data_IF_423660155550
#
_entry.id   IF_423660155550
#
_cell.length_a   1.000
_cell.length_b   1.000
_cell.length_c   1.000
_cell.angle_alpha   90.00
_cell.angle_beta   90.00
_cell.angle_gamma   90.00
#
_symmetry.space_group_name_H-M   'P 1'
#
loop_
_entity.id
_entity.type
_entity.pdbx_description
1 polymer ?
#
# COMPACT_ATOMS: atom_id res chain seq x y z
N UNK A 1 8.69 -4.46 10.60
CA UNK A 1 9.74 -4.06 10.04
C UNK A 1 11.13 -2.93 10.08
N UNK A 2 11.57 -3.09 10.84
CA UNK A 2 12.64 -2.16 11.33
C UNK A 2 13.80 -1.71 9.85
N UNK A 3 14.61 -0.55 10.06
CA UNK A 3 15.66 -0.46 8.87
C UNK A 3 16.35 -1.01 8.96
N UNK A 4 16.82 -2.30 10.02
CA UNK A 4 18.18 -2.63 10.13
C UNK A 4 17.18 -4.58 10.29
N UNK A 5 16.12 -4.84 9.91
CA UNK A 5 15.92 -5.84 9.49
C UNK A 5 15.82 -6.95 8.17
N UNK A 6 16.71 -7.99 8.44
CA UNK A 6 17.07 -7.97 7.23
C UNK A 6 16.02 -8.32 6.31
N UNK A 7 16.56 -8.03 5.09
CA UNK A 7 15.42 -8.44 3.65
C UNK A 7 15.40 -9.54 3.45
N UNK A 8 14.67 -10.67 3.59
CA UNK A 8 13.81 -11.52 3.25
C UNK A 8 12.89 -11.66 2.22
N UNK A 9 12.75 -11.05 0.72
CA UNK A 9 12.23 -11.49 -0.15
C UNK A 9 11.72 -13.00 -0.57
N UNK A 10 10.35 -13.24 -0.48
CA UNK A 10 9.91 -14.35 -0.74
C UNK A 10 9.11 -14.90 -2.07
N UNK A 11 9.36 -13.56 -2.82
CA UNK A 11 8.14 -13.80 -4.33
C UNK A 11 9.55 -12.66 -5.48
N UNK A 12 9.39 -13.02 -6.86
CA UNK A 12 10.60 -12.28 -7.16
C UNK A 12 10.34 -10.75 -7.43
N UNK A 13 9.06 -10.45 -7.58
CA UNK A 13 8.75 -8.74 -7.32
C UNK A 13 9.75 -8.34 -6.16
N UNK A 14 9.57 -8.75 -5.04
CA UNK A 14 10.50 -8.29 -3.58
C UNK A 14 11.62 -8.68 -4.19
N UNK A 15 12.10 -9.59 -4.52
CA UNK A 15 13.58 -9.64 -4.75
C UNK A 15 14.56 -8.40 -6.14
N UNK A 16 13.19 -7.97 -6.94
CA UNK A 16 13.91 -7.13 -7.66
C UNK A 16 13.73 -5.64 -7.28
N UNK A 17 13.01 -5.73 -6.12
CA UNK A 17 12.63 -4.27 -5.44
C UNK A 17 13.68 -4.53 -4.59
N UNK A 18 14.34 -5.48 -3.58
CA UNK A 18 15.91 -5.34 -2.88
C UNK A 18 16.74 -5.21 -4.04
N UNK A 19 16.90 -5.71 -5.07
CA UNK A 19 18.30 -5.52 -6.32
C UNK A 19 18.06 -4.28 -6.60
N UNK A 20 16.90 -3.42 -6.96
CA UNK A 20 16.74 -1.92 -6.91
C UNK A 20 17.41 -1.06 -5.47
N UNK A 21 17.06 -1.40 -4.54
CA UNK A 21 17.45 -0.64 -3.24
C UNK A 21 18.56 -0.86 -3.24
N UNK A 22 19.67 -2.41 -3.51
CA UNK A 22 20.99 -2.54 -3.52
C UNK A 22 21.73 -1.15 -4.57
N UNK A 23 21.62 -1.34 -5.81
CA UNK A 23 22.03 -0.68 -6.73
C UNK A 23 21.89 1.08 -6.93
N UNK A 24 20.64 1.29 -6.27
CA UNK A 24 20.26 2.46 -5.33
C UNK A 24 21.41 3.42 -4.65
N UNK A 25 21.58 2.36 -3.78
CA UNK A 25 22.29 2.52 -2.23
C UNK A 25 24.08 2.67 -3.08
N UNK A 26 24.07 1.35 -3.99
CA UNK A 26 25.77 1.87 -4.46
C UNK A 26 26.30 2.67 -5.00
N UNK A 27 24.94 3.36 -5.75
CA UNK A 27 25.09 4.76 -6.19
C UNK A 27 24.86 5.95 -5.66
N UNK A 28 24.92 6.04 -4.30
CA UNK A 28 24.58 7.61 -3.16
C UNK A 28 23.23 7.90 -3.55
N UNK A 29 22.23 7.03 -3.85
CA UNK A 29 20.94 7.16 -4.13
C UNK A 29 20.10 7.17 -2.63
N UNK A 30 19.32 7.95 -2.31
CA UNK A 30 17.97 7.58 -1.33
C UNK A 30 17.05 6.95 -1.43
N UNK A 31 16.74 6.09 -0.81
CA UNK A 31 15.67 4.99 -0.96
C UNK A 31 14.56 5.03 0.09
N UNK A 32 13.20 5.26 -0.49
CA UNK A 32 12.28 5.56 0.25
C UNK A 32 11.29 5.00 0.33
N UNK A 33 10.55 3.74 1.01
CA UNK A 33 10.08 2.71 1.15
C UNK A 33 8.72 3.22 1.58
N UNK A 34 7.31 3.34 0.31
CA UNK A 34 5.78 3.61 1.11
C UNK A 34 5.32 2.38 0.97
N UNK A 35 4.39 2.15 2.52
CA UNK A 35 3.13 1.20 2.57
C UNK A 35 2.93 1.41 1.21
N UNK A 36 1.42 0.54 1.28
CA UNK A 36 0.39 0.27 0.29
C UNK A 36 -0.31 1.85 0.15
N UNK A 37 0.00 1.88 -1.32
CA UNK A 37 -0.59 3.63 -1.49
C UNK A 37 -1.94 3.38 -1.98
N UNK A 38 -2.71 4.45 -1.91
CA UNK A 38 -4.45 4.14 -2.13
C UNK A 38 -4.84 5.61 -2.72
N UNK A 39 -5.03 5.74 -3.61
CA UNK A 39 -6.29 6.86 -4.34
C UNK A 39 -6.76 6.50 -5.78
N UNK A 40 -7.29 7.59 -6.15
CA UNK A 40 -7.73 7.71 -7.70
C UNK A 40 -6.61 7.47 -8.90
N UNK A 41 -7.05 6.41 -10.09
CA UNK A 41 -5.44 6.35 -10.94
C UNK A 41 -5.46 7.96 -11.57
N UNK A 42 -4.91 8.16 -12.32
CA UNK A 42 -4.14 9.55 -12.81
C UNK A 42 -4.33 8.63 -14.28
N UNK A 43 -3.73 7.57 -14.54
CA UNK A 43 -4.42 7.39 -16.14
C UNK A 43 -5.23 6.12 -16.08
N UNK A 44 -5.93 6.46 -17.23
CA UNK A 44 -7.33 6.16 -17.68
C UNK A 44 -7.32 4.74 -17.74
N UNK A 45 -6.33 4.04 -18.55
CA UNK A 45 -6.32 2.52 -19.07
C UNK A 45 -5.87 1.81 -17.98
N UNK A 46 -5.50 2.29 -16.78
CA UNK A 46 -4.97 1.63 -15.43
C UNK A 46 -5.56 1.66 -13.89
N UNK A 47 -6.93 1.08 -14.00
CA UNK A 47 -7.52 1.17 -12.64
C UNK A 47 -6.58 0.49 -11.74
N UNK A 48 -6.66 0.82 -10.73
CA UNK A 48 -6.05 0.24 -9.01
C UNK A 48 -7.32 0.19 -8.29
N UNK A 49 -6.97 -0.38 -7.14
CA UNK A 49 -7.64 -0.77 -6.03
C UNK A 49 -8.94 -0.20 -5.73
N UNK A 50 -8.28 1.32 -5.65
CA UNK A 50 -9.62 2.37 -5.31
C UNK A 50 -10.75 2.02 -6.76
N UNK A 51 -10.43 2.56 -7.54
CA UNK A 51 -11.10 2.85 -8.82
C UNK A 51 -11.69 1.33 -9.47
N UNK A 52 -11.59 0.09 -8.83
CA UNK A 52 -12.29 -1.08 -8.87
C UNK A 52 -13.44 -1.14 -7.76
N UNK A 53 -13.18 -0.40 -6.79
CA UNK A 53 -14.14 -0.69 -5.56
C UNK A 53 -15.26 0.45 -6.02
N UNK A 54 -14.66 1.80 -6.29
CA UNK A 54 -15.61 2.59 -6.87
C UNK A 54 -16.77 2.53 -7.92
N UNK A 55 -15.98 1.46 -8.93
CA UNK A 55 -16.56 1.26 -10.19
C UNK A 55 -17.85 0.09 -9.89
N UNK A 56 -17.46 -1.38 -9.07
CA UNK A 56 -18.52 -1.94 -8.39
C UNK A 56 -19.20 -1.12 -7.74
N UNK A 57 -19.10 -0.47 -6.71
CA UNK A 57 -20.03 -0.09 -5.98
C UNK A 57 -21.34 0.89 -6.48
N UNK A 58 -20.86 1.52 -7.79
CA UNK A 58 -21.09 2.37 -8.20
C UNK A 58 -22.70 1.64 -9.23
N UNK A 59 -22.20 0.57 -9.36
CA UNK A 59 -22.52 -0.67 -10.37
C UNK A 59 -23.30 -1.47 -9.62
N UNK A 60 -23.50 -1.63 -8.49
CA UNK A 60 -24.02 -1.91 -7.15
C UNK A 60 -24.10 -3.42 -6.82
N UNK A 61 -22.58 -3.36 -7.54
CA UNK A 61 -21.81 -4.79 -7.22
C UNK A 61 -21.66 -5.05 -5.67
N UNK A 62 -21.84 -6.56 -5.40
CA UNK A 62 -21.15 -6.61 -3.88
C UNK A 62 -19.85 -6.65 -4.12
N UNK A 63 -18.64 -6.27 -3.06
CA UNK A 63 -17.74 -6.03 -2.81
C UNK A 63 -16.94 -6.78 -2.17
N UNK A 64 -15.58 -7.71 -2.31
CA UNK A 64 -16.04 -8.76 -0.87
C UNK A 64 -14.02 -8.54 -0.63
N UNK A 65 -14.14 -7.74 0.34
CA UNK A 65 -12.43 -7.42 1.49
C UNK A 65 -12.01 -8.00 2.19
N UNK A 66 -10.54 -8.34 1.79
CA UNK A 66 -10.11 -9.13 3.28
C UNK A 66 -10.63 -7.72 4.80
N UNK A 67 -10.86 -8.44 5.93
CA UNK A 67 -11.01 -7.87 6.83
C UNK A 67 -9.62 -8.27 7.88
N UNK A 68 -9.60 -9.48 7.90
CA UNK A 68 -8.60 -10.11 8.52
C UNK A 68 -6.76 -9.30 8.01
N UNK A 69 -6.57 -8.76 6.86
CA UNK A 69 -4.97 -8.42 6.29
C UNK A 69 -4.75 -7.30 6.62
N UNK A 70 -4.24 -6.82 7.83
CA UNK A 70 -3.57 -5.53 7.76
C UNK A 70 -2.68 -4.77 7.50
N UNK A 71 -2.55 -3.40 7.01
CA UNK A 71 -0.93 -2.69 6.13
C UNK A 71 -1.50 -1.77 6.63
N UNK A 72 -0.11 -1.26 6.88
CA UNK A 72 0.07 0.61 6.51
C UNK A 72 -0.48 1.05 5.24
N UNK A 73 -1.09 1.70 5.35
CA UNK A 73 -1.84 2.78 4.16
C UNK A 73 -1.34 3.96 4.46
N UNK A 74 -1.13 4.52 2.82
CA UNK A 74 -1.08 6.19 2.77
C UNK A 74 -1.90 6.54 1.42
N UNK A 75 -2.17 7.65 1.31
CA UNK A 75 -2.53 8.04 0.19
C UNK A 75 -1.83 8.53 -0.90
N UNK A 76 -2.25 8.49 -1.83
CA UNK A 76 -1.09 9.41 -3.27
C UNK A 76 -0.86 10.73 -2.71
N UNK A 77 -1.90 11.96 -2.28
CA UNK A 77 -1.17 12.85 -2.05
C UNK A 77 -0.50 13.06 -0.38
N UNK A 78 -0.44 12.28 0.39
CA UNK A 78 0.42 12.33 1.01
C UNK A 78 1.92 11.85 0.29
N UNK A 79 1.57 11.09 0.01
CA UNK A 79 2.94 10.28 0.01
C UNK A 79 3.41 10.97 -1.27
N UNK A 80 3.26 12.03 -2.20
CA UNK A 80 3.48 13.05 -2.99
C UNK A 80 4.22 14.29 -1.91
N UNK A 81 3.10 14.78 -0.82
CA UNK A 81 3.62 15.71 -0.46
C UNK A 81 4.97 15.57 0.81
N UNK A 82 5.11 14.10 1.08
CA UNK A 82 6.40 13.63 1.80
C UNK A 82 7.38 13.58 0.76
N UNK A 83 7.19 13.18 -0.28
CA UNK A 83 8.72 13.14 -1.37
C UNK A 83 9.09 14.63 -2.22
N UNK A 84 8.14 15.60 -2.17
CA UNK A 84 8.20 16.81 -2.10
C UNK A 84 8.99 18.04 -0.55
N UNK A 85 8.34 17.47 0.48
CA UNK A 85 9.34 17.65 1.20
C UNK A 85 10.88 17.26 1.71
N UNK A 86 10.82 15.90 1.34
CA UNK A 86 12.26 15.04 0.97
C UNK A 86 13.29 15.63 0.42
N UNK A 87 12.57 16.10 -1.18
CA UNK A 87 13.43 16.87 -1.99
C UNK A 87 14.04 18.29 -1.68
N UNK A 88 12.99 18.44 -0.48
CA UNK A 88 13.64 20.30 -0.32
C UNK A 88 14.71 20.06 0.38
N UNK A 89 15.47 18.94 1.16
CA UNK A 89 16.24 19.06 2.53
C UNK A 89 17.33 18.46 1.73
N UNK A 90 18.89 19.29 1.95
CA UNK A 90 20.14 18.83 1.83
C UNK A 90 20.15 17.25 1.86
N UNK A 91 20.75 16.75 0.98
CA UNK A 91 21.00 15.11 0.71
C UNK A 91 21.36 14.65 2.22
N UNK A 92 22.45 15.42 2.88
CA UNK A 92 23.13 14.78 3.88
C UNK A 92 22.39 14.76 5.07
N UNK A 93 20.90 15.56 4.90
CA UNK A 93 20.18 15.39 6.37
C UNK A 93 19.05 14.33 5.60
N UNK A 94 18.73 13.76 4.86
CA UNK A 94 18.27 12.73 4.17
C UNK A 94 18.45 11.17 4.25
N UNK A 95 18.02 10.01 5.72
CA UNK A 95 18.57 9.21 5.63
C UNK A 95 19.22 8.70 4.24
N UNK A 96 19.72 6.75 4.28
CA UNK A 96 20.47 6.47 3.16
C UNK A 96 19.15 6.01 3.04
N UNK A 97 18.11 5.32 3.73
CA UNK A 97 16.85 4.22 3.78
C UNK A 97 15.48 4.88 4.60
N UNK A 98 14.75 5.86 4.15
CA UNK A 98 13.66 6.03 4.52
C UNK A 98 12.12 5.03 4.85
N UNK A 99 11.94 4.56 5.83
CA UNK A 99 10.60 4.06 5.68
C UNK A 99 9.68 5.01 6.16
N UNK A 100 8.50 4.75 5.36
CA UNK A 100 7.30 5.82 5.66
C UNK A 100 6.21 4.74 5.63
N UNK A 101 5.53 5.18 7.12
CA UNK A 101 4.44 4.25 7.38
C UNK A 101 3.08 5.19 7.89
N UNK A 102 1.87 4.94 8.22
CA UNK A 102 1.10 5.10 8.50
C UNK A 102 1.18 4.85 9.99
N UNK A 103 0.33 5.76 11.17
CA UNK A 103 0.28 5.33 12.43
C UNK A 103 -0.17 4.03 13.06
N UNK A 104 -1.22 3.10 11.99
CA UNK A 104 -1.93 2.24 12.56
C UNK A 104 -2.06 1.27 11.02
N UNK A 105 -2.15 0.69 11.25
CA UNK A 105 -2.48 -0.97 9.73
C UNK A 105 -3.91 -1.03 9.65
N UNK A 106 -4.50 -0.53 8.81
CA UNK A 106 -5.76 -0.88 8.40
C UNK A 106 -6.29 -2.08 7.61
N UNK A 107 -7.23 -3.03 7.12
CA UNK A 107 -7.70 -3.88 7.00
C UNK A 107 -7.89 -3.16 5.08
N UNK A 108 -7.69 -4.06 3.98
CA UNK A 108 -9.31 -3.90 2.49
C UNK A 108 -9.95 -3.29 2.97
N UNK A 109 -11.16 -4.25 4.06
CA UNK A 109 -12.26 -4.23 4.10
C UNK A 109 -12.61 -2.44 4.86
N UNK A 110 -11.88 -2.08 5.28
CA UNK A 110 -11.23 -0.62 6.80
C UNK A 110 -11.31 0.11 5.30
N UNK A 111 -10.28 -0.11 4.29
CA UNK A 111 -10.14 1.24 3.45
C UNK A 111 -11.53 1.10 2.73
N UNK A 112 -12.05 -0.13 2.09
CA UNK A 112 -13.18 -0.07 1.18
C UNK A 112 -14.67 0.99 2.07
N UNK A 113 -14.60 0.75 3.08
CA UNK A 113 -15.64 1.66 4.03
C UNK A 113 -15.74 2.83 4.11
N UNK A 114 -13.95 3.22 4.20
CA UNK A 114 -13.67 4.49 4.42
C UNK A 114 -13.56 5.17 2.66
N UNK A 115 -13.74 4.92 1.92
CA UNK A 115 -13.89 5.01 0.20
C UNK A 115 -15.86 5.03 0.20
N UNK A 116 -16.27 3.98 0.53
CA UNK A 116 -17.68 4.25 0.31
C UNK A 116 -18.37 5.42 1.23
N UNK A 117 -18.39 5.94 2.06
CA UNK A 117 -18.17 6.89 3.40
C UNK A 117 -17.89 8.25 2.37
N UNK A 118 -16.56 8.43 1.89
CA UNK A 118 -16.07 9.53 1.24
C UNK A 118 -17.02 9.96 0.30
N UNK A 119 -17.41 8.99 -0.50
CA UNK A 119 -17.60 9.28 -1.79
C UNK A 119 -19.62 8.95 -1.96
N UNK A 120 -19.85 8.90 -0.66
CA UNK A 120 -21.27 8.79 -0.93
C UNK A 120 -21.61 7.25 -1.29
N UNK A 121 -21.23 6.18 -1.32
CA UNK A 121 -21.84 5.17 -2.01
C UNK A 121 -21.81 4.05 -0.95
N UNK A 122 -22.98 2.66 -1.24
CA UNK A 122 -23.60 1.86 -0.16
C UNK A 122 -22.44 1.00 0.36
N UNK A 123 -22.16 1.40 1.76
CA UNK A 123 -21.45 0.55 2.25
C UNK A 123 -22.09 -0.41 2.86
N UNK A 124 -23.32 -1.55 2.42
CA UNK A 124 -23.62 -2.54 2.85
C UNK A 124 -23.25 -3.37 1.32
N UNK A 125 -22.42 -2.63 0.60
CA UNK A 125 -22.20 -3.86 -0.33
C UNK A 125 -20.77 -4.37 -0.57
N UNK A 126 -20.02 -3.92 0.36
CA UNK A 126 -19.17 -4.20 0.95
C UNK A 126 -19.03 -5.46 1.84
N UNK A 127 -18.46 -6.65 1.81
CA UNK A 127 -18.65 -7.37 2.98
C UNK A 127 -17.16 -7.87 2.86
N UNK A 128 -17.01 -8.23 4.46
CA UNK A 128 -15.39 -8.77 4.83
C UNK A 128 -15.69 -10.06 4.17
N UNK A 129 -14.07 -11.08 4.21
CA UNK A 129 -13.61 -11.79 4.11
C UNK A 129 -12.51 -12.22 4.82
N UNK A 130 -12.46 -13.47 5.01
CA UNK A 130 -11.14 -14.04 6.04
C UNK A 130 -10.07 -14.80 5.37
N UNK A 131 -8.86 -14.65 5.26
CA UNK A 131 -7.77 -15.39 4.60
C UNK A 131 -8.30 -16.70 4.99
N UNK A 132 -7.99 -17.67 3.82
CA UNK A 132 -8.30 -19.03 3.86
C UNK A 132 -10.13 -19.52 3.77
N UNK A 133 -10.50 -18.64 3.69
CA UNK A 133 -12.24 -18.74 2.94
C UNK A 133 -11.79 -18.34 1.52
N UNK A 134 -10.92 -18.35 0.95
CA UNK A 134 -10.78 -18.05 -0.58
C UNK A 134 -10.44 -20.09 -0.96
N UNK A 135 -11.05 -19.91 -2.15
CA UNK A 135 -10.71 -20.81 -3.53
C UNK A 135 -9.31 -20.98 -3.46
N UNK A 136 -8.18 -21.56 -3.73
CA UNK A 136 -6.78 -21.85 -3.87
C UNK A 136 -6.27 -20.96 -4.94
N UNK A 137 -7.09 -19.95 -5.10
CA UNK A 137 -6.53 -18.97 -6.34
C UNK A 137 -5.31 -17.67 -5.79
N UNK A 138 -5.66 -17.33 -4.74
CA UNK A 138 -5.12 -16.20 -4.20
C UNK A 138 -3.80 -15.91 -2.99
N UNK A 139 -2.94 -17.10 -2.79
CA UNK A 139 -2.31 -16.66 -1.30
C UNK A 139 -1.11 -15.78 -1.72
N UNK A 140 -2.05 -14.42 -1.32
CA UNK A 140 -0.63 -13.48 -0.86
C UNK A 140 -0.01 -13.81 -0.04
N UNK A 141 1.30 -13.85 0.38
CA UNK A 141 2.28 -14.18 1.48
C UNK A 141 1.57 -12.55 1.82
N UNK A 142 1.82 -12.67 3.46
CA UNK A 142 1.44 -12.04 4.50
C UNK A 142 3.00 -11.12 4.36
N UNK A 143 2.72 -9.52 3.99
CA UNK A 143 3.90 -8.75 4.81
C UNK A 143 3.22 -8.44 5.98
N UNK A 144 4.11 -8.51 7.29
CA UNK A 144 3.52 -7.80 8.56
C UNK A 144 4.56 -6.77 8.28
N UNK A 145 3.95 -5.16 8.40
CA UNK A 145 4.85 -4.45 8.67
C UNK A 145 4.00 -3.68 10.54
N UNK A 146 5.87 -4.13 10.83
CA UNK A 146 5.38 -3.56 12.35
C UNK A 146 5.94 -1.70 12.41
N UNK A 147 5.53 -1.16 12.75
CA UNK A 147 5.39 0.52 13.08
C UNK A 147 6.49 0.57 14.32
N UNK A 148 7.45 1.32 13.59
CA UNK A 148 8.37 2.17 15.42
C UNK A 148 7.94 3.13 14.88
#
# INVERSE_FOLDING_TARGET
MGMEDPLNPINSYGKQKVLSESISLAHFGRVIRFPFLIGPSKLRNKPHFFDEIVSDLKAKKVVRLFGDSYRSTLSFELAADLLVDVTKKPIEKVPMILNVASDYGVSKYTVGLKIAKKYGLDAELIKPIHQGQEDEIFQTPRAFVTLL
#
